data_IF_113869774451
#
_entry.id   IF_113869774451
#
_cell.length_a   1.000
_cell.length_b   1.000
_cell.length_c   1.000
_cell.angle_alpha   90.00
_cell.angle_beta   90.00
_cell.angle_gamma   90.00
#
_symmetry.space_group_name_H-M   'P 1'
#
loop_
_entity.id
_entity.type
_entity.pdbx_description
1 polymer ?
#
# COMPACT_ATOMS: atom_id res chain seq x y z
N UNK A 1 36.10 -50.92 31.64
CA UNK A 1 35.59 -50.12 32.77
C UNK A 1 34.48 -49.14 31.36
N UNK A 2 32.89 -49.96 31.04
CA UNK A 2 32.29 -49.54 30.41
C UNK A 2 31.43 -47.94 30.40
N UNK A 3 31.86 -46.96 29.87
CA UNK A 3 31.52 -45.08 30.40
C UNK A 3 30.20 -45.55 29.01
N UNK A 4 28.82 -45.63 29.53
CA UNK A 4 27.53 -45.37 28.88
C UNK A 4 27.15 -43.83 29.47
N UNK A 5 26.65 -43.31 28.41
CA UNK A 5 25.71 -41.24 29.03
C UNK A 5 26.72 -40.85 27.51
N UNK A 6 25.27 -40.42 27.25
CA UNK A 6 23.36 -40.37 26.85
C UNK A 6 23.16 -39.45 26.13
N UNK A 7 22.11 -39.78 25.37
CA UNK A 7 21.54 -39.09 24.26
C UNK A 7 21.03 -37.67 24.77
N UNK A 8 21.19 -36.46 24.14
CA UNK A 8 20.72 -34.64 23.85
C UNK A 8 19.65 -34.82 23.01
N UNK A 9 18.59 -34.59 23.08
CA UNK A 9 17.74 -34.49 21.58
C UNK A 9 17.02 -33.29 22.26
N UNK A 10 17.55 -31.95 21.47
CA UNK A 10 16.92 -30.43 21.56
C UNK A 10 15.64 -30.60 20.15
N UNK A 11 14.83 -30.73 21.07
CA UNK A 11 13.25 -30.03 20.48
C UNK A 11 12.96 -29.04 20.61
N UNK A 12 13.46 -27.89 19.37
CA UNK A 12 12.72 -26.31 19.45
C UNK A 12 11.55 -26.10 19.42
N UNK A 13 11.10 -25.79 20.02
CA UNK A 13 9.56 -25.51 20.22
C UNK A 13 8.96 -24.44 18.93
N UNK A 14 8.17 -25.13 18.36
CA UNK A 14 7.51 -24.40 17.05
C UNK A 14 6.36 -23.12 17.79
N UNK A 15 6.91 -22.09 17.79
CA UNK A 15 6.29 -20.94 18.22
C UNK A 15 4.76 -20.80 17.37
N UNK A 16 3.61 -20.92 17.66
CA UNK A 16 2.86 -20.53 16.44
C UNK A 16 2.40 -19.24 17.10
N UNK A 17 2.49 -18.16 15.82
CA UNK A 17 2.46 -17.10 15.71
C UNK A 17 0.70 -17.24 15.05
N UNK A 18 -0.04 -17.12 15.94
CA UNK A 18 -1.25 -16.57 15.60
C UNK A 18 -1.69 -15.28 14.81
N UNK A 19 -1.34 -15.48 13.40
CA UNK A 19 -1.37 -14.28 12.66
C UNK A 19 -3.25 -13.61 13.03
N UNK A 20 -3.33 -13.24 13.54
CA UNK A 20 -5.01 -12.23 13.92
C UNK A 20 -4.90 -11.56 12.06
N UNK A 21 -5.36 -11.95 11.17
CA UNK A 21 -5.64 -11.02 10.03
C UNK A 21 -6.87 -10.11 10.55
N UNK A 22 -6.08 -8.50 10.04
CA UNK A 22 -7.81 -7.65 10.30
C UNK A 22 -8.67 -7.91 9.37
N UNK A 23 -9.84 -8.46 10.30
CA UNK A 23 -11.28 -8.32 8.90
C UNK A 23 -11.15 -7.46 7.55
N UNK A 24 -11.22 -7.85 6.47
CA UNK A 24 -11.37 -6.96 5.04
C UNK A 24 -12.44 -6.22 5.26
N UNK A 25 -13.02 -4.83 6.28
CA UNK A 25 -14.51 -4.40 5.68
C UNK A 25 -14.50 -4.22 4.04
N UNK A 26 -15.66 -5.01 3.73
CA UNK A 26 -16.03 -4.96 2.21
C UNK A 26 -16.36 -3.48 2.01
N UNK A 27 -15.09 -2.69 1.57
CA UNK A 27 -15.55 -1.56 0.86
C UNK A 27 -16.55 -1.63 -0.26
N UNK A 28 -17.42 -1.23 -0.56
CA UNK A 28 -18.32 -1.24 -1.93
C UNK A 28 -16.98 -0.77 -2.78
N UNK A 29 -17.27 -1.03 -4.05
CA UNK A 29 -17.03 -0.87 -4.94
C UNK A 29 -16.55 0.60 -5.23
N UNK A 30 -15.98 1.49 -4.62
CA UNK A 30 -15.77 2.99 -4.74
C UNK A 30 -14.64 2.54 -5.68
N UNK A 31 -15.05 3.44 -6.94
CA UNK A 31 -14.14 3.50 -8.14
C UNK A 31 -12.86 4.64 -7.90
N UNK A 32 -12.45 4.71 -6.40
CA UNK A 32 -11.74 5.72 -5.65
C UNK A 32 -10.11 4.77 -6.14
N UNK A 33 -9.37 5.37 -6.33
CA UNK A 33 -8.10 4.27 -5.99
C UNK A 33 -7.48 5.13 -4.39
N UNK A 34 -7.34 3.94 -3.62
CA UNK A 34 -6.88 3.47 -2.68
C UNK A 34 -5.97 4.65 -1.95
N UNK A 35 -4.79 5.29 -2.99
CA UNK A 35 -3.64 5.77 -2.50
C UNK A 35 -3.95 7.54 -2.59
N UNK A 36 -5.04 7.49 -2.82
CA UNK A 36 -5.31 8.98 -3.14
C UNK A 36 -6.82 9.64 -2.22
N UNK A 37 -6.61 10.53 -1.80
CA UNK A 37 -7.95 11.62 -0.86
C UNK A 37 -8.05 13.03 -1.02
N UNK A 38 -8.93 13.82 -1.99
CA UNK A 38 -10.28 12.32 -2.18
C UNK A 38 -10.26 11.75 -3.63
N UNK A 39 -11.59 11.34 -3.89
CA UNK A 39 -11.87 10.04 -5.08
C UNK A 39 -10.65 10.01 -5.75
N UNK A 40 -10.20 9.42 -6.49
CA UNK A 40 -9.01 9.68 -7.89
C UNK A 40 -9.58 8.37 -8.43
N UNK A 41 -10.01 8.59 -9.40
CA UNK A 41 -10.87 7.30 -10.82
C UNK A 41 -9.40 6.39 -10.76
N UNK A 42 -9.83 4.97 -10.49
CA UNK A 42 -9.20 4.49 -10.89
C UNK A 42 -9.13 3.90 -12.82
N UNK A 43 -7.71 4.24 -12.80
CA UNK A 43 -7.55 4.07 -14.89
C UNK A 43 -5.90 3.83 -14.94
N UNK A 44 -5.86 4.00 -16.33
CA UNK A 44 -3.99 3.56 -16.54
C UNK A 44 -2.97 5.06 -16.43
N UNK A 45 -3.78 5.81 -16.33
CA UNK A 45 -3.28 7.29 -15.92
C UNK A 45 -4.62 8.44 -15.34
N UNK A 46 -4.22 9.32 -14.63
CA UNK A 46 -4.60 10.73 -13.98
C UNK A 46 -3.56 11.34 -14.00
N UNK A 47 -3.66 12.66 -14.47
CA UNK A 47 -3.36 13.93 -14.86
C UNK A 47 -3.60 15.15 -13.94
N UNK A 48 -2.90 16.14 -13.34
CA UNK A 48 -3.38 17.44 -12.43
C UNK A 48 -3.87 18.01 -13.37
N UNK A 49 -4.95 18.81 -13.18
CA UNK A 49 -5.57 19.58 -13.87
C UNK A 49 -5.00 21.69 -14.18
N UNK A 50 -4.66 21.80 -15.34
CA UNK A 50 -3.95 22.52 -15.61
C UNK A 50 -2.38 22.14 -15.87
N UNK A 51 -1.93 20.79 -15.80
CA UNK A 51 -1.21 20.78 -16.54
C UNK A 51 -0.78 19.91 -17.72
N UNK A 52 0.09 19.90 -17.86
CA UNK A 52 0.62 19.42 -19.87
C UNK A 52 0.32 17.95 -19.56
N UNK A 53 -0.45 17.42 -19.14
CA UNK A 53 -0.79 15.84 -19.09
C UNK A 53 -2.08 15.26 -20.33
N UNK A 54 -1.90 14.13 -21.04
CA UNK A 54 -3.19 13.90 -22.09
C UNK A 54 -3.62 12.46 -21.38
N UNK A 55 -3.35 12.37 -20.40
CA UNK A 55 -4.01 11.03 -19.57
C UNK A 55 -5.54 11.06 -19.64
N UNK A 56 -6.41 9.88 -19.61
CA UNK A 56 -7.61 9.50 -19.77
C UNK A 56 -8.73 10.57 -18.75
N UNK A 57 -7.91 10.82 -17.18
CA UNK A 57 -8.85 11.62 -16.70
C UNK A 57 -7.43 12.28 -15.55
N UNK A 58 -8.38 13.21 -15.02
CA UNK A 58 -7.86 14.71 -14.65
C UNK A 58 -8.16 14.79 -12.95
N UNK A 59 -7.07 15.15 -12.20
CA UNK A 59 -7.68 15.65 -10.63
C UNK A 59 -7.15 16.56 -10.41
N UNK A 60 -7.87 17.35 -9.27
CA UNK A 60 -7.03 18.96 -8.47
C UNK A 60 -6.11 18.53 -7.44
N UNK A 61 -5.72 19.02 -6.38
CA UNK A 61 -5.08 18.50 -5.29
C UNK A 61 -5.83 17.57 -4.46
N UNK A 62 -5.10 16.70 -4.35
CA UNK A 62 -5.18 15.48 -3.65
C UNK A 62 -3.91 15.66 -2.51
N UNK A 63 -4.30 14.76 -1.59
CA UNK A 63 -3.66 14.12 -0.57
C UNK A 63 -2.81 12.31 -1.04
N UNK A 64 -1.83 11.92 -1.13
CA UNK A 64 -1.31 10.93 -1.38
C UNK A 64 -1.11 10.19 0.09
N UNK A 65 -1.50 8.89 -0.20
CA UNK A 65 -1.77 8.38 1.34
C UNK A 65 -0.71 7.25 1.18
N UNK A 66 -0.73 6.57 0.16
CA UNK A 66 -0.16 5.01 -0.14
C UNK A 66 0.52 5.31 -1.57
N UNK A 67 0.80 4.47 -1.82
CA UNK A 67 1.91 4.34 -3.61
C UNK A 67 1.75 5.31 -4.20
N UNK A 68 2.12 6.25 -4.66
CA UNK A 68 2.07 7.09 -5.83
C UNK A 68 2.10 6.55 -7.25
N UNK A 69 1.13 6.05 -7.73
CA UNK A 69 0.77 5.40 -9.39
C UNK A 69 0.64 6.35 -10.27
N UNK A 70 -0.04 7.24 -9.85
CA UNK A 70 -0.35 8.47 -11.17
C UNK A 70 0.82 9.18 -11.22
N UNK A 71 1.73 9.21 -10.52
CA UNK A 71 3.29 10.30 -10.54
C UNK A 71 2.34 11.74 -9.96
N UNK A 72 1.09 12.20 -9.23
CA UNK A 72 0.63 13.01 -9.39
C UNK A 72 1.60 14.49 -7.83
N UNK A 73 2.18 13.60 -6.87
CA UNK A 73 3.31 13.69 -6.31
C UNK A 73 4.47 13.79 -6.33
N UNK A 74 5.60 14.17 -7.93
CA UNK A 74 6.83 14.12 -8.07
C UNK A 74 7.85 14.14 -6.90
N UNK A 75 7.58 15.60 -5.75
CA UNK A 75 8.66 15.85 -4.94
C UNK A 75 7.92 14.69 -3.50
N UNK A 76 6.89 14.09 -3.89
CA UNK A 76 6.93 13.13 -2.89
C UNK A 76 6.69 13.86 -1.09
N UNK A 77 6.18 15.08 -1.42
CA UNK A 77 5.77 15.35 0.29
C UNK A 77 4.35 15.43 0.46
N UNK A 78 3.63 14.37 -0.38
CA UNK A 78 2.50 13.72 0.87
C UNK A 78 1.14 14.73 -0.80
N UNK A 79 1.46 15.64 -1.19
CA UNK A 79 0.64 16.46 -1.89
C UNK A 79 0.58 16.36 -3.28
N UNK A 80 -0.38 15.81 -4.01
CA UNK A 80 -0.41 15.68 -5.33
C UNK A 80 -0.97 16.99 -6.14
N UNK A 81 -0.39 17.12 -7.09
CA UNK A 81 -1.31 18.56 -7.74
C UNK A 81 -1.10 19.83 -7.51
N UNK A 82 -0.15 20.09 -6.42
CA UNK A 82 0.03 21.64 -5.96
C UNK A 82 0.42 22.75 -6.84
N UNK A 83 1.34 22.46 -7.37
CA UNK A 83 1.75 23.35 -8.76
C UNK A 83 1.43 23.35 -9.87
N UNK A 84 0.10 22.69 -10.22
CA UNK A 84 -0.83 22.54 -11.21
C UNK A 84 -1.37 23.38 -12.35
#
# INVERSE_FOLDING_TARGET
MRFAVTLGASAVAAAAFVLTAPATASAEPSNCHPSYTPCVPITSDVDCVGGSGNGPAYTGRVTVIGPDEYDLDRDGNGIGCENS
#
